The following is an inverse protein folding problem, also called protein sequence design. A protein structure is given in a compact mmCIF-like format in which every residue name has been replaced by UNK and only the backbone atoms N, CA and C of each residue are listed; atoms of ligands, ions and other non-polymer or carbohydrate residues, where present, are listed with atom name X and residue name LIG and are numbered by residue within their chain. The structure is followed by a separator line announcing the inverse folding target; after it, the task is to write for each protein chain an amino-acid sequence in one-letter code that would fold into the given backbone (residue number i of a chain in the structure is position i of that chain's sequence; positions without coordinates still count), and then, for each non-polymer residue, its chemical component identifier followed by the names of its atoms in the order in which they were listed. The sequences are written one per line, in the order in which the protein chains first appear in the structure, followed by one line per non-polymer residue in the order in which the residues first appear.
data_IF_185923046564
#
_entry.id   IF_185923046564
#
_cell.length_a   1.000
_cell.length_b   1.000
_cell.length_c   1.000
_cell.angle_alpha   90.00
_cell.angle_beta   90.00
_cell.angle_gamma   90.00
#
_symmetry.space_group_name_H-M   'P 1'
#
loop_
_entity.id
_entity.type
_entity.pdbx_description
1 polymer ?
#
# COMPACT_ATOMS: atom_id res chain seq x y z
N UNK A 1 51.05 11.90 27.32
CA UNK A 1 49.84 10.77 28.16
C UNK A 1 49.82 9.76 26.83
N UNK A 2 50.12 8.43 26.68
CA UNK A 2 49.80 7.88 25.69
C UNK A 2 48.75 7.00 25.81
N UNK A 3 48.02 6.97 24.35
CA UNK A 3 46.37 6.75 24.81
C UNK A 3 46.65 5.06 24.66
N UNK A 4 46.48 4.52 25.23
CA UNK A 4 46.06 3.19 25.02
C UNK A 4 45.24 2.40 23.79
N UNK A 5 45.49 2.89 22.62
CA UNK A 5 44.32 2.64 21.55
C UNK A 5 43.87 1.78 21.08
N UNK A 6 44.61 0.43 21.99
CA UNK A 6 44.36 -0.99 20.93
C UNK A 6 43.74 -1.70 22.00
N UNK A 7 42.42 -1.77 21.99
CA UNK A 7 41.62 -2.79 22.71
C UNK A 7 41.71 -4.33 22.68
N UNK A 8 42.28 -4.41 21.21
CA UNK A 8 42.50 -6.11 20.71
C UNK A 8 43.89 -6.68 21.20
N UNK A 9 43.35 -7.61 22.24
CA UNK A 9 44.47 -8.40 22.64
C UNK A 9 45.78 -8.79 22.02
N UNK A 10 44.70 -9.25 20.51
CA UNK A 10 46.07 -10.06 19.03
C UNK A 10 46.68 -8.51 18.96
N UNK A 11 46.12 -7.62 18.43
CA UNK A 11 46.98 -6.35 17.81
C UNK A 11 47.89 -5.64 19.28
N UNK A 12 47.44 -5.81 21.01
CA UNK A 12 48.32 -5.64 21.64
C UNK A 12 49.32 -6.54 21.71
N UNK A 13 49.60 -7.62 21.51
CA UNK A 13 50.48 -8.53 21.68
C UNK A 13 51.59 -8.09 20.00
N UNK A 14 51.31 -7.91 18.80
CA UNK A 14 51.78 -7.68 17.60
C UNK A 14 52.44 -6.09 18.06
N UNK A 15 51.44 -5.18 18.78
CA UNK A 15 52.82 -3.64 19.40
C UNK A 15 53.57 -4.21 20.60
N UNK A 16 53.36 -5.31 21.06
CA UNK A 16 54.11 -5.57 22.55
C UNK A 16 55.83 -6.23 21.42
N UNK A 17 55.29 -7.16 20.82
CA UNK A 17 56.23 -8.03 19.95
C UNK A 17 57.31 -7.53 19.17
N UNK A 18 56.89 -6.02 18.80
CA UNK A 18 57.09 -4.96 17.83
C UNK A 18 58.21 -4.23 18.41
N UNK A 19 57.81 -3.91 19.39
CA UNK A 19 58.53 -3.04 20.97
C UNK A 19 59.53 -4.16 21.03
N UNK A 20 59.67 -5.09 21.51
CA UNK A 20 60.49 -6.18 22.06
C UNK A 20 61.82 -6.40 21.08
N UNK A 21 61.35 -6.66 19.86
CA UNK A 21 61.92 -6.48 18.55
C UNK A 21 62.85 -5.45 18.40
N UNK A 22 62.24 -4.28 17.90
CA UNK A 22 63.11 -2.90 18.07
C UNK A 22 63.68 -2.67 19.00
N UNK A 23 63.58 -3.02 20.50
CA UNK A 23 64.82 -2.94 21.80
C UNK A 23 65.43 -3.71 21.71
N UNK A 24 65.68 -4.98 21.22
CA UNK A 24 66.32 -5.74 21.07
C UNK A 24 67.33 -5.55 19.57
N UNK A 25 66.98 -5.06 18.41
CA UNK A 25 67.31 -4.50 17.56
C UNK A 25 68.58 -3.22 17.81
N UNK A 26 68.06 -2.36 18.92
CA UNK A 26 68.94 -1.05 19.42
C UNK A 26 69.85 -2.03 19.92
N UNK A 27 69.84 -3.17 20.91
CA UNK A 27 70.65 -3.37 22.03
C UNK A 27 72.00 -4.18 20.68
N UNK A 28 71.50 -5.13 20.29
CA UNK A 28 72.59 -5.69 19.09
C UNK A 28 73.27 -4.43 18.13
N UNK A 29 72.85 -3.42 18.00
CA UNK A 29 73.86 -2.25 17.53
C UNK A 29 74.68 -1.76 18.30
N UNK A 30 74.43 -1.45 19.51
CA UNK A 30 74.56 -1.15 21.08
C UNK A 30 76.03 -1.63 21.00
N UNK A 31 75.78 -2.61 21.35
CA UNK A 31 76.94 -3.93 21.32
C UNK A 31 77.82 -4.28 20.20
N UNK A 32 77.35 -4.17 18.81
CA UNK A 32 78.28 -4.02 18.13
C UNK A 32 79.65 -2.87 18.14
N UNK A 33 78.68 -1.59 18.07
CA UNK A 33 79.44 0.17 18.99
C UNK A 33 80.48 -0.58 19.72
N UNK A 34 80.01 -1.19 20.72
CA UNK A 34 81.11 -1.06 21.98
C UNK A 34 82.02 -1.85 21.82
N UNK A 35 81.78 -2.91 21.04
CA UNK A 35 82.78 -3.58 20.45
C UNK A 35 84.06 -3.18 19.66
N UNK A 36 83.18 -2.46 18.96
CA UNK A 36 84.05 -1.63 17.61
C UNK A 36 84.80 -0.69 18.30
N UNK A 37 84.25 -0.26 19.66
CA UNK A 37 85.20 1.04 20.09
C UNK A 37 85.99 0.18 20.68
N UNK A 38 85.88 -1.21 21.52
CA UNK A 38 87.13 -1.58 22.23
C UNK A 38 88.18 -2.40 21.49
N UNK A 39 88.15 -2.49 20.28
CA UNK A 39 89.14 -3.37 19.41
C UNK A 39 89.32 -1.68 18.50
N UNK A 40 89.58 -0.55 19.64
CA UNK A 40 90.77 0.56 18.88
C UNK A 40 90.73 0.92 17.67
N UNK A 41 90.05 0.82 17.08
CA UNK A 41 89.47 2.00 15.64
C UNK A 41 90.07 1.66 14.43
N UNK A 42 91.43 0.52 14.77
CA UNK A 42 91.47 -0.17 12.83
C UNK A 42 91.08 -1.32 13.02
N UNK A 43 90.53 -1.33 12.06
CA UNK A 43 89.64 -2.69 11.23
C UNK A 43 90.01 -3.64 10.72
N UNK A 44 90.78 -4.32 11.34
CA UNK A 44 91.65 -5.22 10.90
C UNK A 44 92.05 -6.66 11.98
N UNK A 45 91.74 -6.72 13.49
CA UNK A 45 91.79 -7.52 14.09
C UNK A 45 90.41 -8.20 14.18
N UNK A 46 90.79 -9.93 13.95
CA UNK A 46 89.37 -10.73 13.78
C UNK A 46 89.17 -10.48 15.76
N UNK A 47 88.00 -10.17 15.52
CA UNK A 47 86.99 -10.30 17.04
C UNK A 47 87.51 -11.14 17.99
N UNK A 48 87.43 -10.97 19.28
CA UNK A 48 87.70 -12.14 20.31
C UNK A 48 86.09 -13.02 20.17
N UNK A 49 86.82 -14.61 20.18
CA UNK A 49 85.72 -15.71 19.67
C UNK A 49 84.53 -15.57 20.27
N UNK A 50 84.98 -15.11 21.87
CA UNK A 50 83.62 -15.07 22.87
C UNK A 50 82.66 -13.75 22.53
N UNK A 51 83.24 -12.68 21.99
CA UNK A 51 82.59 -11.11 21.43
C UNK A 51 81.61 -11.63 19.80
N UNK A 52 82.20 -12.68 19.23
CA UNK A 52 81.52 -13.36 17.97
C UNK A 52 80.25 -14.17 18.31
N UNK A 53 80.57 -15.03 19.36
CA UNK A 53 80.10 -15.95 19.84
C UNK A 53 78.28 -15.23 20.38
N UNK A 54 79.02 -14.25 21.74
CA UNK A 54 78.06 -13.20 22.19
C UNK A 54 76.62 -12.52 20.38
N UNK A 55 77.39 -11.70 19.76
CA UNK A 55 76.69 -11.19 18.57
C UNK A 55 75.99 -12.17 18.32
N UNK A 56 76.59 -13.32 17.66
CA UNK A 56 75.86 -14.71 16.78
C UNK A 56 74.53 -15.41 17.43
N UNK A 57 74.91 -14.87 19.25
CA UNK A 57 73.44 -15.08 19.73
C UNK A 57 72.46 -14.35 20.09
N UNK A 58 73.08 -13.22 20.01
CA UNK A 58 71.65 -11.76 19.77
C UNK A 58 71.27 -11.72 18.54
N UNK A 59 72.03 -12.21 17.46
CA UNK A 59 71.37 -12.16 15.97
C UNK A 59 70.48 -13.10 15.90
N UNK A 60 70.40 -14.39 16.31
CA UNK A 60 69.91 -15.41 16.47
C UNK A 60 68.48 -15.02 17.36
N UNK A 61 68.34 -14.44 18.28
CA UNK A 61 66.75 -13.86 19.26
C UNK A 61 66.54 -12.83 18.09
N UNK A 62 67.04 -11.68 17.65
CA UNK A 62 66.20 -10.90 16.65
C UNK A 62 65.77 -11.42 15.90
N UNK A 63 66.58 -12.37 15.06
CA UNK A 63 65.79 -13.03 13.65
C UNK A 63 64.34 -14.23 14.32
N UNK A 64 64.43 -14.57 15.27
CA UNK A 64 63.75 -15.38 15.86
C UNK A 64 62.36 -14.54 16.04
N UNK A 65 62.60 -13.24 16.89
CA UNK A 65 61.34 -12.37 17.25
C UNK A 65 61.04 -11.56 15.96
N UNK A 66 61.82 -11.01 15.51
CA UNK A 66 61.52 -10.88 13.89
C UNK A 66 59.91 -11.41 13.21
N UNK A 67 60.56 -13.18 12.88
CA UNK A 67 59.87 -14.23 11.93
C UNK A 67 58.65 -14.29 13.02
N UNK A 68 58.57 -14.20 14.38
CA UNK A 68 57.40 -13.79 15.51
C UNK A 68 56.66 -12.84 14.80
N UNK A 69 57.38 -11.11 15.10
CA UNK A 69 56.69 -10.76 14.30
C UNK A 69 55.91 -10.36 13.43
N UNK A 70 56.36 -10.82 12.68
CA UNK A 70 56.26 -11.34 10.71
C UNK A 70 54.69 -12.11 10.84
N UNK A 71 54.78 -13.40 11.30
CA UNK A 71 53.74 -14.00 11.92
C UNK A 71 52.39 -13.61 12.44
N UNK A 72 52.48 -12.51 13.25
CA UNK A 72 51.75 -11.78 14.01
C UNK A 72 50.84 -10.57 13.17
N UNK A 73 51.65 -10.40 12.19
CA UNK A 73 51.42 -9.34 11.73
C UNK A 73 50.34 -9.69 10.29
N UNK A 74 50.76 -10.69 9.62
CA UNK A 74 50.13 -11.76 8.95
C UNK A 74 49.45 -12.03 9.46
N UNK A 75 48.99 -12.50 10.43
CA UNK A 75 47.94 -13.02 11.54
C UNK A 75 46.73 -11.54 11.23
N UNK A 76 47.18 -10.60 11.51
CA UNK A 76 46.15 -9.81 12.04
C UNK A 76 46.06 -8.90 10.50
N UNK A 77 46.50 -9.19 9.55
CA UNK A 77 46.29 -8.78 8.40
C UNK A 77 44.85 -9.64 7.77
N UNK A 78 45.25 -10.99 7.91
CA UNK A 78 43.95 -11.78 7.58
C UNK A 78 43.40 -11.71 8.35
N UNK A 79 42.80 -11.07 9.42
CA UNK A 79 41.76 -11.04 10.45
C UNK A 79 41.12 -10.36 9.79
N UNK A 80 41.88 -8.69 9.60
CA UNK A 80 41.65 -7.39 9.17
C UNK A 80 40.21 -7.92 7.59
N UNK A 81 40.99 -8.45 6.69
CA UNK A 81 40.32 -8.72 6.09
C UNK A 81 39.21 -9.26 6.04
N UNK A 82 39.49 -10.78 6.92
CA UNK A 82 37.81 -11.56 7.26
C UNK A 82 36.80 -10.62 8.03
N UNK A 83 37.23 -9.75 8.55
CA UNK A 83 36.63 -8.82 9.23
C UNK A 83 35.48 -8.40 8.08
N UNK A 84 36.06 -7.48 7.43
CA UNK A 84 35.56 -6.94 6.07
C UNK A 84 34.89 -7.90 4.93
N UNK A 85 35.28 -8.93 5.08
CA UNK A 85 34.58 -9.43 3.80
C UNK A 85 32.89 -9.95 5.01
N UNK A 86 32.80 -10.60 5.74
CA UNK A 86 31.99 -10.43 7.09
C UNK A 86 30.89 -9.53 7.41
N UNK A 87 31.40 -8.33 7.15
CA UNK A 87 31.13 -6.99 7.39
C UNK A 87 29.90 -6.75 5.93
N UNK A 88 30.92 -7.14 4.44
CA UNK A 88 30.09 -6.78 3.72
C UNK A 88 28.75 -7.91 2.98
N UNK A 89 29.24 -8.70 3.36
CA UNK A 89 28.11 -9.75 3.42
C UNK A 89 27.04 -9.64 4.17
N UNK A 90 26.89 -9.47 5.75
CA UNK A 90 26.08 -8.98 6.47
C UNK A 90 25.46 -7.63 5.94
N UNK A 91 26.20 -6.46 5.38
CA UNK A 91 25.87 -5.48 4.74
C UNK A 91 24.92 -5.95 3.45
N UNK A 92 25.27 -6.41 2.30
CA UNK A 92 24.41 -6.90 1.61
C UNK A 92 23.32 -7.61 2.13
N UNK A 93 23.25 -8.83 3.02
CA UNK A 93 21.79 -9.66 3.35
C UNK A 93 20.99 -8.26 3.46
N UNK A 94 21.63 -7.02 4.31
CA UNK A 94 20.52 -5.94 5.08
C UNK A 94 20.10 -5.19 3.71
N UNK A 95 20.69 -4.84 2.84
CA UNK A 95 20.12 -4.34 1.35
C UNK A 95 19.21 -5.14 0.72
N UNK A 96 19.22 -6.61 0.96
CA UNK A 96 18.82 -7.76 0.38
C UNK A 96 17.02 -7.34 0.56
N UNK A 97 17.38 -7.85 2.40
CA UNK A 97 16.14 -7.68 3.05
C UNK A 97 15.43 -6.18 2.70
N UNK A 98 15.75 -5.18 2.88
CA UNK A 98 15.54 -3.81 2.57
C UNK A 98 14.90 -3.94 1.13
N UNK A 99 15.32 -4.33 0.02
CA UNK A 99 14.61 -4.17 -1.57
C UNK A 99 13.09 -4.79 -0.88
N UNK A 100 13.20 -5.98 -0.31
CA UNK A 100 12.44 -6.84 0.06
C UNK A 100 10.97 -6.34 0.83
N UNK A 101 11.55 -5.57 1.76
CA UNK A 101 10.71 -4.85 2.93
C UNK A 101 9.72 -3.55 1.80
N UNK A 102 10.73 -2.94 0.86
CA UNK A 102 10.38 -2.30 -0.11
C UNK A 102 9.01 -3.00 -1.05
N UNK A 103 8.76 -3.77 -1.70
CA UNK A 103 8.65 -4.23 -2.54
C UNK A 103 6.74 -4.57 -1.30
N UNK A 104 7.01 -5.04 -0.26
CA UNK A 104 6.15 -4.92 0.49
C UNK A 104 5.15 -3.69 0.57
N UNK A 105 5.75 -2.87 1.18
CA UNK A 105 5.21 -1.63 1.17
C UNK A 105 4.46 -1.31 0.03
N UNK A 106 4.77 -1.39 -1.28
CA UNK A 106 4.78 -1.35 -2.49
C UNK A 106 2.90 -2.15 -2.95
N UNK A 107 3.24 -3.35 -2.27
CA UNK A 107 2.06 -4.63 -2.82
C UNK A 107 0.91 -3.89 -1.50
N UNK A 108 1.27 -3.54 -0.47
CA UNK A 108 0.47 -2.72 0.62
C UNK A 108 0.15 -2.02 -0.04
N UNK A 109 0.43 -0.88 -0.10
CA UNK A 109 -0.49 0.63 -0.85
C UNK A 109 -1.02 0.03 -2.04
N UNK A 110 -0.75 -0.59 -3.15
CA UNK A 110 -1.60 -1.24 -4.31
C UNK A 110 -2.62 -1.58 -3.43
N UNK A 111 -3.05 -2.89 -2.98
CA UNK A 111 -3.69 -2.86 -2.06
C UNK A 111 -4.84 -2.35 -1.29
N UNK A 112 -4.33 -1.70 -0.80
CA UNK A 112 -5.14 -0.44 -0.56
C UNK A 112 -5.72 0.41 -1.18
N UNK A 113 -5.41 0.79 -2.04
CA UNK A 113 -5.74 1.51 -3.40
C UNK A 113 -6.86 0.62 -4.07
N UNK A 114 -7.19 -0.90 -3.72
CA UNK A 114 -7.88 -1.69 -4.54
C UNK A 114 -8.82 -1.44 -3.54
N UNK A 115 -8.64 -1.71 -2.84
CA UNK A 115 -9.59 -2.11 -1.40
C UNK A 115 -10.43 -0.47 -1.27
N UNK A 116 -9.75 0.36 -1.30
CA UNK A 116 -10.26 2.09 -1.36
C UNK A 116 -11.33 2.39 -2.54
N UNK A 117 -10.40 1.34 -3.58
CA UNK A 117 -11.70 1.69 -5.10
C UNK A 117 -13.13 0.95 -5.13
N UNK A 118 -12.88 -0.24 -4.32
CA UNK A 118 -14.23 -0.83 -4.23
C UNK A 118 -14.57 -0.70 -3.33
N UNK A 119 -14.25 -0.14 -2.24
CA UNK A 119 -15.08 0.71 -0.85
C UNK A 119 -16.04 1.57 -1.72
N UNK A 120 -15.33 2.82 -2.45
CA UNK A 120 -15.95 3.66 -2.72
C UNK A 120 -16.29 3.55 -4.11
N UNK A 121 -17.28 2.42 -4.62
CA UNK A 121 -17.84 2.14 -5.59
C UNK A 121 -19.27 2.63 -5.03
N UNK A 122 -19.80 3.38 -5.74
CA UNK A 122 -21.32 3.44 -5.27
C UNK A 122 -22.12 3.02 -6.32
N UNK A 123 -23.21 2.56 -5.31
CA UNK A 123 -24.04 1.43 -5.72
C UNK A 123 -25.31 1.98 -5.74
N UNK A 124 -26.05 2.07 -7.32
CA UNK A 124 -26.84 2.70 -7.60
C UNK A 124 -28.13 2.60 -6.82
N UNK A 125 -28.60 1.28 -6.01
CA UNK A 125 -29.59 1.26 -5.11
C UNK A 125 -29.53 2.03 -4.12
N UNK A 126 -28.66 2.36 -3.55
CA UNK A 126 -28.50 3.58 -2.77
C UNK A 126 -29.44 4.88 -2.50
N UNK A 127 -29.55 5.40 -4.34
CA UNK A 127 -30.16 6.50 -4.51
C UNK A 127 -31.38 6.42 -4.67
N UNK A 128 -31.99 5.12 -4.65
CA UNK A 128 -33.13 4.92 -5.10
C UNK A 128 -34.39 5.37 -4.16
N UNK A 129 -35.29 6.35 -3.70
CA UNK A 129 -35.81 6.82 -2.72
C UNK A 129 -37.02 5.30 -2.65
N UNK A 130 -36.74 4.74 -1.63
CA UNK A 130 -37.20 3.53 -0.75
C UNK A 130 -38.07 4.22 0.22
N UNK A 131 -39.05 3.49 0.53
CA UNK A 131 -39.51 3.94 1.71
C UNK A 131 -38.92 3.38 3.22
N UNK A 132 -39.07 4.33 3.93
CA UNK A 132 -38.10 3.92 5.54
C UNK A 132 -38.27 2.50 5.86
N UNK A 133 -37.30 2.07 6.52
CA UNK A 133 -37.24 0.23 7.31
C UNK A 133 -38.13 0.33 8.20
N UNK A 134 -38.34 1.31 8.98
CA UNK A 134 -39.76 1.48 10.07
C UNK A 134 -40.85 1.23 9.50
N UNK A 135 -40.81 2.01 8.17
CA UNK A 135 -42.69 2.01 7.25
C UNK A 135 -42.99 0.62 6.34
N UNK A 136 -41.82 0.00 5.97
CA UNK A 136 -41.57 -1.17 5.42
C UNK A 136 -42.01 -2.47 6.43
N UNK A 137 -41.24 -2.61 7.58
CA UNK A 137 -41.62 -3.49 7.96
C UNK A 137 -42.59 -3.34 9.05
N UNK A 138 -43.62 -2.02 9.30
CA UNK A 138 -44.94 -2.05 9.87
C UNK A 138 -45.77 -2.48 8.11
N UNK A 139 -45.69 -2.84 7.23
CA UNK A 139 -46.13 -3.09 6.02
C UNK A 139 -46.12 -4.76 5.81
N UNK A 140 -45.04 -5.53 6.41
CA UNK A 140 -44.36 -6.54 6.05
C UNK A 140 -43.80 -7.14 6.97
N UNK A 141 -44.40 -7.49 8.24
CA UNK A 141 -43.75 -7.40 9.73
C UNK A 141 -43.13 -9.07 9.14
N UNK A 142 -43.14 -9.98 8.41
CA UNK A 142 -42.74 -10.86 7.80
C UNK A 142 -41.19 -11.01 7.92
N UNK A 143 -40.95 -9.92 7.20
CA UNK A 143 -39.40 -9.58 7.29
C UNK A 143 -38.54 -8.85 8.79
N UNK A 144 -39.51 -8.60 9.75
CA UNK A 144 -39.48 -8.48 11.07
C UNK A 144 -38.64 -9.51 11.63
N UNK A 145 -38.97 -10.91 11.63
CA UNK A 145 -38.00 -11.95 12.20
C UNK A 145 -36.46 -12.16 11.72
N UNK A 146 -36.39 -11.66 10.38
CA UNK A 146 -35.06 -11.55 9.93
C UNK A 146 -34.08 -10.92 10.47
N UNK A 147 -34.64 -9.63 11.38
CA UNK A 147 -33.50 -8.89 12.20
C UNK A 147 -33.23 -9.62 13.48
N UNK A 148 -33.88 -10.29 14.12
CA UNK A 148 -33.75 -10.55 15.70
C UNK A 148 -32.93 -11.56 16.45
N UNK A 149 -31.57 -12.28 15.32
CA UNK A 149 -31.20 -13.55 14.88
C UNK A 149 -29.63 -12.80 14.66
N UNK A 150 -29.19 -12.32 14.79
CA UNK A 150 -27.27 -11.93 14.55
C UNK A 150 -27.48 -11.12 13.68
N UNK A 151 -26.15 -10.33 13.85
CA UNK A 151 -25.70 -9.37 12.86
C UNK A 151 -25.19 -9.68 11.88
N UNK A 152 -25.86 -10.45 10.69
CA UNK A 152 -25.23 -11.46 9.41
C UNK A 152 -25.51 -10.09 8.39
N UNK A 153 -24.30 -9.73 7.62
CA UNK A 153 -24.37 -8.85 6.95
C UNK A 153 -25.48 -9.48 5.10
N UNK A 154 -25.79 -10.67 5.01
CA UNK A 154 -26.58 -11.81 4.41
C UNK A 154 -27.99 -10.86 4.81
N UNK A 155 -28.46 -11.23 5.76
CA UNK A 155 -29.86 -10.57 6.31
C UNK A 155 -30.48 -9.15 5.85
N UNK A 156 -29.55 -8.42 6.34
CA UNK A 156 -30.11 -6.86 5.61
C UNK A 156 -29.68 -6.71 4.42
N UNK A 157 -28.83 -7.55 3.53
CA UNK A 157 -28.81 -7.92 1.92
C UNK A 157 -30.40 -7.98 1.74
N UNK A 158 -30.84 -9.34 2.26
CA UNK A 158 -31.95 -9.70 1.84
C UNK A 158 -33.50 -9.15 2.18
N UNK A 159 -32.95 -8.27 3.68
CA UNK A 159 -33.95 -7.25 3.39
C UNK A 159 -33.48 -5.99 2.77
N UNK A 160 -32.73 -5.38 1.97
CA UNK A 160 -32.88 -4.59 0.93
C UNK A 160 -33.28 -4.75 -0.27
N UNK A 161 -33.03 -5.99 -0.72
CA UNK A 161 -33.34 -7.06 -1.77
C UNK A 161 -35.35 -6.72 -1.88
N UNK A 162 -36.02 -7.12 -0.70
CA UNK A 162 -37.30 -7.25 -0.46
C UNK A 162 -37.68 -5.79 -0.41
N UNK A 163 -37.00 -4.68 0.19
CA UNK A 163 -37.69 -3.64 -0.18
C UNK A 163 -37.77 -3.27 -1.37
N UNK A 164 -36.52 -3.56 -2.12
CA UNK A 164 -36.47 -3.14 -3.52
C UNK A 164 -37.62 -3.68 -4.46
N UNK A 165 -37.70 -5.06 -4.04
CA UNK A 165 -39.00 -5.56 -5.45
C UNK A 165 -40.11 -4.64 -4.94
N UNK A 166 -40.23 -4.36 -3.25
CA UNK A 166 -41.63 -4.08 -3.27
C UNK A 166 -42.21 -2.01 -3.74
N UNK A 167 -41.13 -1.51 -3.61
CA UNK A 167 -40.91 -0.41 -4.93
C UNK A 167 -41.22 -0.59 -6.25
N UNK A 168 -40.48 -1.75 -6.86
CA UNK A 168 -40.53 -1.83 -8.40
C UNK A 168 -41.83 -2.32 -8.33
N UNK A 169 -42.71 -2.94 -7.43
CA UNK A 169 -43.95 -3.42 -7.67
C UNK A 169 -45.14 -2.37 -7.89
N UNK A 170 -45.13 -1.73 -6.45
CA UNK A 170 -45.65 -0.40 -6.48
C UNK A 170 -45.55 0.68 -7.89
N UNK A 171 -44.18 0.69 -8.29
CA UNK A 171 -44.34 1.89 -9.37
C UNK A 171 -44.91 0.62 -10.62
N UNK A 172 -44.46 -0.34 -10.98
CA UNK A 172 -45.40 -1.06 -12.11
C UNK A 172 -47.07 -1.02 -11.78
N UNK A 173 -47.61 -1.08 -10.75
CA UNK A 173 -48.72 -1.01 -10.57
C UNK A 173 -49.56 0.41 -10.80
N UNK A 174 -48.79 1.68 -10.20
CA UNK A 174 -49.05 3.15 -10.81
C UNK A 174 -48.46 3.40 -11.85
N UNK A 175 -47.78 2.58 -12.36
CA UNK A 175 -47.30 3.06 -13.89
C UNK A 175 -48.73 2.09 -14.79
N UNK A 176 -49.37 0.85 -14.93
CA UNK A 176 -50.59 0.43 -15.09
C UNK A 176 -51.68 1.34 -14.97
N UNK A 177 -51.91 1.80 -13.87
CA UNK A 177 -53.37 2.64 -13.25
C UNK A 177 -53.08 4.19 -14.17
N UNK A 178 -52.12 4.49 -14.43
CA UNK A 178 -51.51 6.24 -15.38
C UNK A 178 -52.13 5.81 -16.68
N UNK A 179 -51.19 4.62 -16.80
CA UNK A 179 -51.76 3.94 -18.50
C UNK A 179 -53.31 4.11 -18.68
N UNK A 180 -54.16 3.08 -17.50
CA UNK A 180 -55.56 2.76 -17.52
C UNK A 180 -56.18 4.23 -17.84
N UNK A 181 -55.72 5.01 -16.77
CA UNK A 181 -56.72 6.73 -16.90
C UNK A 181 -56.30 7.50 -17.60
N UNK A 182 -54.97 7.30 -18.44
CA UNK A 182 -54.76 8.23 -19.91
C UNK A 182 -55.43 7.44 -20.77
N UNK A 183 -56.09 6.37 -21.04
CA UNK A 183 -56.85 5.49 -21.53
C UNK A 183 -58.24 6.29 -21.54
N UNK A 184 -58.60 5.59 -20.47
CA UNK A 184 -60.21 6.74 -20.19
C UNK A 184 -60.10 7.98 -20.59
N UNK A 185 -59.16 8.82 -20.06
CA UNK A 185 -58.85 10.17 -20.55
C UNK A 185 -59.25 10.72 -21.96
N UNK A 186 -58.29 9.98 -22.97
CA UNK A 186 -58.64 10.00 -24.18
C UNK A 186 -60.04 9.66 -24.48
N UNK A 187 -60.41 8.36 -24.35
CA UNK A 187 -61.63 7.88 -24.49
C UNK A 187 -62.98 9.21 -24.37
N UNK A 188 -62.49 9.54 -22.98
CA UNK A 188 -63.86 10.73 -22.78
C UNK A 188 -63.60 11.62 -23.84
N UNK A 189 -62.33 12.19 -23.77
CA UNK A 189 -62.45 13.53 -25.32
C UNK A 189 -62.85 12.96 -26.44
N UNK A 190 -62.49 11.89 -26.80
CA UNK A 190 -63.08 11.56 -27.92
C UNK A 190 -64.66 11.58 -28.20
N UNK A 191 -64.91 10.83 -26.96
CA UNK A 191 -66.64 10.52 -26.78
C UNK A 191 -67.39 12.17 -26.80
N UNK A 192 -66.56 13.06 -25.95
CA UNK A 192 -66.87 14.91 -25.43
C UNK A 192 -66.63 15.44 -27.55
N UNK A 193 -65.78 14.81 -28.03
CA UNK A 193 -65.73 15.60 -29.54
C UNK A 193 -66.83 15.25 -29.66
N UNK A 194 -67.22 14.22 -30.11
CA UNK A 194 -68.17 13.46 -31.12
C UNK A 194 -69.55 13.83 -30.41
N UNK A 195 -69.81 14.15 -28.87
CA UNK A 195 -70.91 14.59 -28.88
C UNK A 195 -71.07 16.73 -29.30
N UNK A 196 -70.48 16.86 -29.33
CA UNK A 196 -70.10 18.59 -29.18
C UNK A 196 -70.29 18.40 -31.07
N UNK A 197 -69.65 17.41 -31.66
CA UNK A 197 -69.97 17.03 -33.26
C UNK A 197 -71.88 16.93 -33.20
N UNK A 198 -72.26 15.89 -32.73
CA UNK A 198 -73.38 16.04 -33.05
C UNK A 198 -74.41 17.00 -32.58
N UNK A 199 -74.59 17.70 -31.60
CA UNK A 199 -75.24 19.19 -31.19
C UNK A 199 -74.74 19.90 -32.24
N UNK A 200 -73.94 20.20 -32.30
CA UNK A 200 -73.56 21.64 -33.84
C UNK A 200 -74.02 20.64 -35.34
N UNK A 201 -74.39 19.55 -35.27
CA UNK A 201 -74.91 18.98 -36.59
C UNK A 201 -76.55 19.41 -36.17
N UNK A 202 -77.31 18.74 -35.12
CA UNK A 202 -78.33 19.25 -34.34
C UNK A 202 -79.18 20.80 -34.46
N UNK A 203 -78.22 21.75 -33.87
CA UNK A 203 -78.11 22.81 -34.16
C UNK A 203 -78.52 23.56 -35.59
N UNK A 204 -77.88 22.57 -36.60
CA UNK A 204 -77.79 23.26 -38.45
C UNK A 204 -78.94 22.66 -38.77
N UNK A 205 -79.37 21.56 -38.03
CA UNK A 205 -81.23 20.99 -38.68
C UNK A 205 -82.04 21.70 -37.94
N UNK A 206 -81.86 22.11 -36.91
CA UNK A 206 -82.69 22.95 -36.33
C UNK A 206 -83.44 24.45 -36.99
N UNK A 207 -81.84 24.98 -37.48
CA UNK A 207 -82.09 26.22 -38.19
C UNK A 207 -82.70 26.09 -39.34
N UNK A 208 -82.26 24.66 -40.45
CA UNK A 208 -83.13 24.61 -41.13
C UNK A 208 -85.03 23.93 -41.38
N UNK A 209 -84.67 23.39 -39.94
CA UNK A 209 -86.79 23.04 -39.88
C UNK A 209 -87.11 24.36 -39.76
N UNK A 210 -86.57 25.12 -38.81
CA UNK A 210 -87.28 26.85 -38.49
C UNK A 210 -87.33 27.35 -39.73
N UNK A 211 -86.04 27.52 -40.89
CA UNK A 211 -86.49 27.92 -41.74
C UNK A 211 -87.18 27.27 -42.83
N UNK A 212 -87.73 25.56 -43.06
CA UNK A 212 -88.46 25.32 -43.95
C UNK A 212 -89.95 25.80 -43.09
N UNK A 213 -90.04 25.72 -42.26
CA UNK A 213 -91.40 25.90 -40.89
C UNK A 213 -91.84 27.36 -41.55
N UNK A 214 -91.32 28.39 -42.23
CA UNK A 214 -91.37 29.96 -41.81
C UNK A 214 -92.22 30.00 -42.65
N UNK A 215 -92.60 29.73 -44.13
CA UNK A 215 -94.05 29.75 -45.08
C UNK A 215 -95.18 29.09 -44.51
N UNK A 216 -95.26 28.01 -43.94
CA UNK A 216 -96.15 27.64 -43.00
C UNK A 216 -96.77 28.45 -41.77
N UNK A 217 -95.61 28.90 -41.01
CA UNK A 217 -95.96 29.87 -40.47
C UNK A 217 -96.56 31.23 -41.40
N UNK A 218 -95.99 31.94 -41.64
CA UNK A 218 -96.72 33.17 -43.02
C UNK A 218 -97.89 32.74 -43.31
N UNK A 219 -98.54 31.49 -43.88
CA UNK A 219 -99.71 31.13 -44.04
C UNK A 219 -100.77 31.66 -43.08
N UNK A 220 -100.55 31.07 -41.68
CA UNK A 220 -101.33 30.83 -40.91
C UNK A 220 -101.78 32.29 -40.13
N UNK A 221 -100.37 33.24 -39.95
CA UNK A 221 -100.56 34.49 -39.80
C UNK A 221 -101.45 35.42 -40.82
N UNK A 222 -101.41 34.94 -41.84
CA UNK A 222 -102.49 35.81 -42.80
C UNK A 222 -104.20 35.02 -42.96
N UNK A 223 -104.37 34.18 -41.53
CA UNK A 223 -105.77 33.62 -41.40
C UNK A 223 -106.44 34.22 -40.44
N UNK A 224 -105.67 35.21 -39.67
CA UNK A 224 -106.17 36.39 -38.64
C UNK A 224 -106.31 37.54 -39.48
#
# INVERSE_FOLDING_TARGET
MAVDTITDSSLAAVLEASKSAREQALAVIDHRIQVNAASGGGGSAPLSLDAQSAISKQLKLLNTNLAHLRGLHRAAHFRARETKSQTADARHEVDVLHLQLQNLYYEQRHLEGEILACESFEHTYQTLPLIPVDEFLALHPEHAATMNDNENDDDDSALMIARIEHERAEREALEAQRLELQKRKQKLIADNKKRRDDLANLDKDLEKFIDAAKPIQKLFEKVV
#
